data_IF_018694686281
#
_entry.id   IF_018694686281
#
_cell.length_a   1.000
_cell.length_b   1.000
_cell.length_c   1.000
_cell.angle_alpha   90.00
_cell.angle_beta   90.00
_cell.angle_gamma   90.00
#
_symmetry.space_group_name_H-M   'P 1'
#
loop_
_entity.id
_entity.type
_entity.pdbx_description
1 polymer ?
#
# COMPACT_ATOMS: atom_id res chain seq x y z
N UNK A 1 14.38 1.81 14.39
CA UNK A 1 13.28 1.77 14.74
C UNK A 1 12.44 1.06 13.74
N UNK A 2 12.00 -0.19 12.94
CA UNK A 2 10.89 -0.88 12.65
C UNK A 2 9.76 -0.17 12.69
N UNK A 3 8.88 0.55 12.03
CA UNK A 3 7.58 1.17 12.00
C UNK A 3 6.82 0.12 10.99
N UNK A 4 5.68 -0.05 11.72
CA UNK A 4 4.56 -0.78 11.21
C UNK A 4 3.97 -0.25 9.81
N UNK A 5 3.45 -0.46 8.69
CA UNK A 5 2.97 -0.51 7.60
C UNK A 5 1.90 -0.45 7.52
N UNK A 6 0.56 0.26 7.48
CA UNK A 6 -1.24 0.91 7.53
C UNK A 6 -0.74 0.50 5.69
N UNK A 7 -1.93 -0.01 5.34
CA UNK A 7 -2.06 -0.59 3.61
C UNK A 7 -3.34 -1.07 3.28
N UNK A 8 -3.94 0.38 2.12
CA UNK A 8 -5.05 -0.26 1.69
C UNK A 8 -5.05 -0.87 0.39
N UNK A 9 -6.07 -1.90 -0.22
CA UNK A 9 -6.83 -2.70 -0.68
C UNK A 9 -7.95 -2.43 -1.35
N UNK A 10 -7.82 -2.34 -2.86
CA UNK A 10 -9.42 -2.45 -2.84
C UNK A 10 -9.84 -3.94 -3.01
N UNK A 11 -10.99 -4.20 -2.95
CA UNK A 11 -11.72 -6.09 -3.07
C UNK A 11 -11.13 -6.63 -4.58
N UNK A 12 -10.99 -7.68 -4.70
CA UNK A 12 -10.74 -8.50 -5.75
C UNK A 12 -9.53 -7.76 -6.31
N UNK A 13 -8.67 -7.29 -5.60
CA UNK A 13 -7.42 -6.76 -6.22
C UNK A 13 -6.11 -7.57 -5.60
N UNK A 14 -4.77 -7.90 -6.32
CA UNK A 14 -3.61 -8.12 -6.11
C UNK A 14 -3.14 -7.45 -4.94
N UNK A 15 -2.57 -7.93 -4.06
CA UNK A 15 -1.68 -7.48 -2.51
C UNK A 15 -0.67 -8.69 -2.75
N UNK A 16 1.19 -7.49 -2.57
CA UNK A 16 2.08 -7.95 -2.33
C UNK A 16 2.92 -7.43 -0.86
N UNK A 17 3.09 -8.90 0.14
CA UNK A 17 3.49 -8.02 1.38
C UNK A 17 4.93 -8.24 1.83
N UNK A 18 5.68 -7.51 1.47
CA UNK A 18 7.17 -8.09 1.64
C UNK A 18 7.99 -8.70 2.66
N UNK A 19 8.63 -9.50 3.08
CA UNK A 19 9.35 -10.14 4.01
C UNK A 19 9.99 -8.76 4.48
N UNK A 20 10.04 -8.62 5.87
CA UNK A 20 11.22 -7.32 6.04
C UNK A 20 11.94 -7.71 7.12
N UNK A 21 12.25 -8.88 6.88
CA UNK A 21 13.69 -9.80 7.73
C UNK A 21 14.60 -9.70 6.81
N UNK A 22 16.39 -9.49 7.34
CA UNK A 22 17.45 -9.69 6.98
C UNK A 22 17.84 -11.31 6.54
N UNK A 23 17.70 -11.93 5.96
CA UNK A 23 18.00 -13.21 5.86
C UNK A 23 19.56 -13.29 5.04
N UNK A 24 20.34 -13.91 5.14
CA UNK A 24 21.37 -14.40 4.46
C UNK A 24 20.96 -14.61 3.07
N UNK A 25 22.02 -14.16 2.18
CA UNK A 25 21.49 -14.74 0.87
C UNK A 25 22.23 -16.06 0.31
N UNK A 26 22.99 -16.60 1.28
CA UNK A 26 22.85 -18.54 1.51
C UNK A 26 21.94 -18.87 2.43
N UNK A 27 21.43 -18.27 3.45
CA UNK A 27 20.22 -19.00 4.62
C UNK A 27 19.01 -19.04 3.32
N UNK A 28 18.76 -18.16 2.56
CA UNK A 28 17.20 -17.81 1.68
C UNK A 28 17.21 -19.18 0.80
N UNK A 29 18.07 -20.12 0.56
CA UNK A 29 18.23 -21.13 -0.21
C UNK A 29 17.91 -22.22 0.48
N UNK A 30 18.74 -22.41 1.63
CA UNK A 30 18.85 -23.43 2.70
C UNK A 30 17.68 -23.88 3.48
N UNK A 31 16.99 -22.55 3.45
CA UNK A 31 15.84 -22.87 5.07
C UNK A 31 14.56 -22.04 4.15
N UNK A 32 13.34 -22.77 3.96
CA UNK A 32 12.48 -22.57 4.11
C UNK A 32 11.57 -22.05 4.99
N UNK A 33 11.93 -21.79 6.51
CA UNK A 33 11.28 -20.89 7.92
C UNK A 33 10.98 -19.91 7.98
N UNK A 34 10.42 -19.40 6.72
CA UNK A 34 9.87 -17.92 6.50
C UNK A 34 8.09 -18.61 6.57
N UNK A 35 7.65 -18.09 7.63
CA UNK A 35 6.52 -18.26 7.83
C UNK A 35 6.00 -17.40 7.97
N UNK A 36 4.43 -16.95 7.08
CA UNK A 36 3.36 -15.84 7.16
C UNK A 36 2.62 -15.66 7.51
N UNK A 37 2.14 -15.28 8.85
CA UNK A 37 0.80 -15.62 9.94
C UNK A 37 -0.26 -13.79 9.47
N UNK A 38 -1.62 -14.50 10.08
CA UNK A 38 -2.33 -13.48 9.93
C UNK A 38 -3.17 -13.89 11.25
N UNK A 39 -3.67 -12.45 11.75
CA UNK A 39 -4.48 -12.17 12.57
C UNK A 39 -5.69 -11.16 12.06
N UNK A 40 -6.96 -11.76 12.26
CA UNK A 40 -8.65 -11.39 11.02
C UNK A 40 -8.71 -10.14 12.09
N UNK A 41 -9.28 -9.20 11.63
CA UNK A 41 -9.65 -7.96 12.87
C UNK A 41 -10.53 -8.10 13.67
N UNK A 42 -11.98 -9.34 12.67
CA UNK A 42 -13.32 -9.33 13.19
C UNK A 42 -12.94 -10.66 14.78
N UNK A 43 -12.52 -11.80 14.46
CA UNK A 43 -12.45 -12.75 15.09
C UNK A 43 -11.36 -12.87 16.33
N UNK A 44 -9.96 -11.95 16.45
CA UNK A 44 -9.06 -11.89 16.58
C UNK A 44 -8.13 -13.30 16.54
N UNK A 45 -8.26 -14.06 15.71
CA UNK A 45 -7.83 -15.46 15.71
C UNK A 45 -6.43 -15.02 15.33
N UNK A 46 -5.36 -15.29 15.67
CA UNK A 46 -3.93 -15.80 14.86
C UNK A 46 -3.75 -17.39 14.26
N UNK A 47 -3.81 -16.71 12.86
CA UNK A 47 -3.41 -17.95 12.20
C UNK A 47 -2.34 -18.24 11.57
N UNK A 48 -1.29 -19.11 11.11
CA UNK A 48 -0.27 -19.40 10.14
C UNK A 48 -1.17 -19.30 8.72
N UNK A 49 -0.26 -18.81 8.14
CA UNK A 49 -0.88 -18.98 6.72
C UNK A 49 -0.20 -20.36 5.92
N UNK A 50 -0.94 -20.66 5.20
CA UNK A 50 -1.06 -21.73 3.98
C UNK A 50 -1.10 -21.35 2.59
N UNK A 51 -0.52 -21.72 2.04
CA UNK A 51 -0.65 -21.58 0.73
C UNK A 51 -2.26 -22.34 -0.16
N UNK A 52 -2.36 -21.49 -0.84
CA UNK A 52 -3.42 -21.78 -2.22
C UNK A 52 -3.89 -21.55 -3.14
N UNK A 53 -5.15 -21.56 -3.74
CA UNK A 53 -5.52 -20.36 -5.25
C UNK A 53 -5.06 -19.39 -5.12
N UNK A 54 -5.16 -18.99 -3.95
CA UNK A 54 -5.18 -17.14 -3.68
C UNK A 54 -4.40 -16.63 -2.73
N UNK A 55 -3.58 -17.50 -1.94
CA UNK A 55 -1.74 -17.30 -1.24
C UNK A 55 -1.08 -17.75 -1.82
N UNK A 56 0.14 -17.05 -2.03
CA UNK A 56 1.27 -17.47 -2.57
C UNK A 56 2.54 -16.88 -1.38
N UNK A 57 3.49 -17.82 -1.61
CA UNK A 57 4.66 -17.40 -0.90
C UNK A 57 5.97 -16.99 -2.08
N UNK A 58 6.45 -16.07 -2.50
CA UNK A 58 7.50 -16.03 -3.02
C UNK A 58 8.40 -16.82 -3.23
N UNK A 59 8.95 -17.61 -3.98
CA UNK A 59 10.15 -18.38 -3.40
C UNK A 59 11.23 -17.69 -3.52
N UNK A 60 11.71 -16.71 -4.46
CA UNK A 60 12.57 -15.50 -4.76
C UNK A 60 12.82 -14.32 -3.95
N UNK A 61 11.91 -14.20 -3.25
CA UNK A 61 12.12 -13.22 -2.04
C UNK A 61 11.09 -13.10 -0.57
N UNK A 62 10.56 -14.35 -0.76
CA UNK A 62 9.28 -14.96 0.63
C UNK A 62 8.20 -13.89 0.99
N UNK A 63 7.95 -13.20 -0.05
CA UNK A 63 7.24 -11.99 -0.07
C UNK A 63 5.25 -12.90 -0.24
N UNK A 64 5.02 -12.43 0.56
CA UNK A 64 3.47 -12.59 0.67
C UNK A 64 2.48 -12.17 -0.43
N UNK A 65 1.76 -13.10 -1.23
CA UNK A 65 1.29 -12.57 -2.46
C UNK A 65 -0.30 -13.27 -2.33
N UNK A 66 -0.96 -11.99 -2.27
CA UNK A 66 -2.66 -12.57 -2.42
C UNK A 66 -3.41 -11.69 -3.06
N UNK A 67 -3.83 -12.87 -4.23
CA UNK A 67 -5.09 -13.08 -5.53
C UNK A 67 -6.50 -12.37 -4.73
N UNK A 68 -7.10 -11.43 -5.75
CA UNK A 68 -7.99 -11.64 -5.45
C UNK A 68 -8.72 -11.12 -3.48
N UNK A 69 -8.17 -10.41 -3.49
CA UNK A 69 -7.94 -10.19 -2.06
C UNK A 69 -9.80 -9.68 -1.36
N UNK A 70 -10.10 -10.82 -0.03
CA UNK A 70 -11.55 -10.38 0.15
C UNK A 70 -11.77 -9.65 1.49
N UNK A 71 -12.70 -9.23 1.99
CA UNK A 71 -13.06 -8.16 2.94
C UNK A 71 -12.71 -8.97 4.64
N UNK A 72 -12.66 -10.54 4.14
CA UNK A 72 -12.49 -11.35 5.50
C UNK A 72 -10.86 -11.61 5.94
N UNK A 73 -10.10 -11.05 4.98
CA UNK A 73 -8.40 -10.58 5.26
C UNK A 73 -8.30 -9.69 5.28
N UNK A 74 -9.27 -8.61 5.95
CA UNK A 74 -8.71 -7.63 6.66
C UNK A 74 -7.94 -7.68 7.82
N UNK A 75 -6.51 -7.90 7.94
CA UNK A 75 -6.43 -7.80 9.34
C UNK A 75 -4.70 -7.45 9.54
N UNK A 76 -3.84 -8.20 10.45
CA UNK A 76 -2.80 -7.73 10.72
C UNK A 76 -1.75 -9.18 10.17
N UNK A 77 -0.98 -8.70 9.14
CA UNK A 77 -0.04 -9.66 8.86
C UNK A 77 1.50 -9.89 8.86
N UNK A 78 2.45 -10.43 9.52
CA UNK A 78 3.65 -10.50 9.34
C UNK A 78 4.53 -12.10 9.05
N UNK A 79 5.92 -11.76 8.58
CA UNK A 79 6.61 -12.79 8.50
C UNK A 79 7.52 -12.86 9.67
N UNK A 80 7.72 -14.72 9.75
CA UNK A 80 8.88 -15.14 11.30
C UNK A 80 9.78 -15.97 10.43
N UNK A 81 10.40 -15.85 11.36
CA UNK A 81 11.81 -16.32 10.95
C UNK A 81 12.88 -16.98 11.80
N UNK A 82 12.93 -18.36 12.35
CA UNK A 82 13.52 -18.54 13.52
C UNK A 82 12.49 -17.68 14.42
N UNK A 83 12.75 -17.33 15.57
CA UNK A 83 12.53 -16.37 16.44
C UNK A 83 12.21 -15.08 16.14
N UNK A 84 12.90 -14.52 15.10
CA UNK A 84 12.49 -13.01 14.22
C UNK A 84 11.39 -12.82 13.72
N UNK A 85 10.79 -11.75 14.17
CA UNK A 85 9.38 -11.57 13.00
C UNK A 85 9.99 -9.88 12.99
N UNK A 86 8.79 -10.25 11.62
CA UNK A 86 8.96 -8.58 10.70
C UNK A 86 7.97 -7.37 11.51
N UNK A 87 8.45 -6.00 11.04
CA UNK A 87 7.05 -5.33 10.99
C UNK A 87 5.73 -6.00 10.84
N UNK A 88 4.99 -5.72 11.37
CA UNK A 88 3.17 -5.98 10.92
C UNK A 88 2.62 -4.84 9.68
N UNK A 89 1.85 -5.28 8.79
CA UNK A 89 1.28 -4.65 7.43
C UNK A 89 -0.14 -4.95 8.64
N UNK A 90 -0.50 -3.64 8.37
CA UNK A 90 -1.97 -3.35 8.79
C UNK A 90 -2.99 -2.96 7.56
N UNK A 91 -3.58 -4.30 6.91
CA UNK A 91 -4.57 -4.65 6.24
C UNK A 91 -6.19 -3.78 5.79
N UNK A 92 -6.37 -2.44 5.45
CA UNK A 92 -7.62 -2.50 5.45
C UNK A 92 -8.37 -2.11 3.65
N UNK A 93 -9.48 -3.14 3.68
CA UNK A 93 -9.89 -3.75 2.58
C UNK A 93 -11.21 -2.91 1.91
N UNK A 94 -11.22 -2.03 1.12
CA UNK A 94 -12.00 -1.40 0.37
C UNK A 94 -12.91 -2.11 -0.64
N UNK A 95 -14.30 -2.62 0.17
CA UNK A 95 -15.58 -2.84 -0.64
C UNK A 95 -15.89 -2.10 -1.71
N UNK A 96 -16.08 -0.95 -1.12
CA UNK A 96 -16.83 0.33 -2.47
C UNK A 96 -16.32 0.39 -3.84
N UNK A 97 -16.84 -0.93 -4.51
CA UNK A 97 -16.84 -1.16 -5.95
C UNK A 97 -17.36 -0.32 -6.80
N UNK A 98 -18.58 0.24 -6.40
CA UNK A 98 -19.39 1.28 -7.16
C UNK A 98 -18.95 2.80 -7.22
N UNK A 99 -18.36 3.05 -5.55
CA UNK A 99 -17.26 4.34 -5.63
C UNK A 99 -16.25 4.51 -6.75
N UNK A 100 -15.46 3.22 -7.18
CA UNK A 100 -14.41 3.64 -7.94
C UNK A 100 -14.24 4.46 -8.99
N UNK A 101 -13.50 5.33 -8.71
CA UNK A 101 -13.54 6.61 -9.80
C UNK A 101 -12.10 6.24 -11.15
N UNK A 102 -12.19 6.20 -12.20
CA UNK A 102 -11.07 5.67 -13.29
C UNK A 102 -10.88 7.26 -13.43
N UNK A 103 -9.59 7.11 -13.76
CA UNK A 103 -8.46 8.35 -13.97
C UNK A 103 -7.70 8.37 -15.02
N UNK A 104 -6.97 9.22 -15.46
CA UNK A 104 -5.67 9.31 -16.60
C UNK A 104 -4.88 10.08 -15.91
N UNK A 105 -3.60 9.81 -16.42
CA UNK A 105 -2.70 11.28 -16.66
C UNK A 105 -3.05 12.01 -17.14
N UNK A 106 -1.93 13.28 -16.55
CA UNK A 106 -1.82 14.73 -16.65
C UNK A 106 -1.97 15.09 -18.28
N UNK A 107 -1.16 14.38 -18.99
CA UNK A 107 -0.73 14.03 -20.34
C UNK A 107 -2.19 13.90 -21.79
N UNK A 108 -2.98 13.78 -20.61
CA UNK A 108 -4.22 13.03 -21.49
C UNK A 108 -5.15 14.25 -21.66
N UNK A 109 -5.33 15.21 -21.97
CA UNK A 109 -6.09 16.42 -22.04
C UNK A 109 -7.88 15.69 -22.30
N UNK A 110 -8.88 16.75 -21.54
CA UNK A 110 -9.85 16.46 -21.20
C UNK A 110 -10.27 15.31 -20.68
N UNK A 111 -9.37 14.52 -19.73
CA UNK A 111 -10.09 13.18 -19.41
C UNK A 111 -9.65 13.27 -17.76
N UNK A 112 -10.97 12.66 -17.14
CA UNK A 112 -11.00 12.87 -15.52
C UNK A 112 -9.87 12.40 -15.15
N UNK A 113 -9.02 13.76 -14.54
CA UNK A 113 -7.40 13.29 -13.91
C UNK A 113 -7.79 12.98 -12.17
N UNK A 114 -7.09 12.46 -11.58
CA UNK A 114 -6.61 12.17 -10.00
C UNK A 114 -7.06 12.84 -9.43
N UNK A 115 -7.84 13.15 -8.19
CA UNK A 115 -8.13 14.39 -7.14
C UNK A 115 -7.03 14.91 -6.85
N UNK A 116 -7.00 16.20 -6.42
CA UNK A 116 -5.34 16.91 -5.99
C UNK A 116 -5.24 16.76 -4.72
N UNK A 117 -3.93 16.91 -4.13
CA UNK A 117 -3.92 17.25 -2.64
C UNK A 117 -5.05 18.46 -2.09
N UNK A 118 -5.14 17.61 -1.04
CA UNK A 118 -6.14 18.70 -0.22
C UNK A 118 -5.48 18.97 1.91
N UNK A 119 -5.41 19.41 2.07
CA UNK A 119 -4.69 20.23 3.53
C UNK A 119 -5.76 20.71 4.27
N UNK A 120 -5.65 19.95 5.68
CA UNK A 120 -6.67 20.10 6.71
C UNK A 120 -6.09 20.76 7.57
N UNK A 121 -5.61 22.52 7.72
CA UNK A 121 -4.87 23.52 8.56
C UNK A 121 -4.94 22.82 10.10
N UNK A 122 -6.67 22.42 10.29
CA UNK A 122 -6.97 22.19 12.08
C UNK A 122 -5.80 21.41 12.55
N UNK A 123 -5.70 19.97 11.82
CA UNK A 123 -4.71 18.94 12.12
C UNK A 123 -3.40 19.09 11.65
N UNK A 124 -2.93 20.22 10.83
CA UNK A 124 -1.47 20.31 10.32
C UNK A 124 -1.59 18.78 9.23
N UNK A 125 -2.42 18.48 8.79
CA UNK A 125 -2.60 17.12 7.96
C UNK A 125 -2.31 17.86 6.38
N UNK A 126 -1.76 16.68 5.61
CA UNK A 126 -2.08 16.47 4.05
C UNK A 126 -2.79 15.32 3.74
N UNK A 127 -4.02 15.58 2.33
CA UNK A 127 -4.98 14.15 1.90
C UNK A 127 -4.39 13.88 0.98
N UNK A 128 -3.96 13.23 0.56
CA UNK A 128 -3.65 12.87 -1.14
C UNK A 128 -3.72 11.30 -1.65
N UNK A 129 -3.61 11.01 -3.09
CA UNK A 129 -3.68 9.51 -3.16
C UNK A 129 -2.66 8.96 -3.57
N UNK A 130 -2.05 7.85 -2.47
CA UNK A 130 -1.39 7.38 -2.71
C UNK A 130 -1.04 6.48 -3.77
N UNK A 131 -0.15 6.39 -4.59
CA UNK A 131 -0.57 5.21 -5.66
C UNK A 131 0.32 3.91 -5.54
N UNK A 132 -0.53 2.58 -6.11
CA UNK A 132 0.53 1.41 -6.27
C UNK A 132 1.26 1.72 -7.51
N UNK A 133 2.11 0.55 -7.92
CA UNK A 133 3.48 0.17 -8.60
C UNK A 133 1.95 -0.17 -10.04
N UNK A 134 2.24 0.07 -11.17
CA UNK A 134 1.91 -0.56 -12.39
C UNK A 134 1.47 -1.52 -11.89
N UNK A 135 0.42 -2.27 -12.93
CA UNK A 135 0.47 -3.76 -13.67
C UNK A 135 1.59 -3.83 -14.96
N UNK A 136 1.42 -5.05 -15.08
CA UNK A 136 2.17 -5.42 -15.76
C UNK A 136 0.94 -4.90 -16.97
N UNK A 137 1.54 -4.81 -18.78
CA UNK A 137 0.53 -4.69 -19.75
C UNK A 137 -0.82 -5.91 -19.40
N UNK A 138 -1.51 -5.53 -19.76
CA UNK A 138 -2.57 -6.84 -20.21
C UNK A 138 -2.47 -7.49 -21.48
N UNK A 139 -1.89 -7.44 -22.96
CA UNK A 139 -1.46 -7.39 -23.74
C UNK A 139 -0.14 -7.44 -24.03
N UNK A 140 0.76 -8.07 -25.13
CA UNK A 140 2.05 -7.91 -25.78
C UNK A 140 1.69 -8.17 -27.52
N UNK A 141 2.91 -7.29 -27.82
CA UNK A 141 3.01 -7.43 -29.22
C UNK A 141 1.57 -6.44 -30.04
N UNK A 142 0.57 -6.48 -29.28
CA UNK A 142 -0.63 -5.58 -29.76
C UNK A 142 -0.89 -4.51 -28.62
N UNK A 143 -1.51 -3.73 -28.59
CA UNK A 143 -1.65 -2.33 -27.70
C UNK A 143 -2.30 -2.85 -26.53
N UNK A 144 -2.63 -2.59 -25.39
CA UNK A 144 -3.09 -3.25 -24.04
C UNK A 144 -2.80 -2.11 -22.77
N UNK A 145 -3.30 -2.55 -21.94
CA UNK A 145 -3.95 -1.74 -20.88
C UNK A 145 -3.08 -2.02 -19.81
N UNK A 146 -2.20 -0.86 -19.04
CA UNK A 146 -1.60 -1.50 -17.56
C UNK A 146 -2.91 -0.55 -16.42
N UNK A 147 -2.68 -0.68 -15.51
CA UNK A 147 -3.64 -0.16 -14.62
C UNK A 147 -2.77 0.01 -12.90
N UNK A 148 -2.97 1.47 -12.12
CA UNK A 148 -2.64 1.47 -10.56
C UNK A 148 -3.53 1.81 -10.09
N UNK A 149 -3.98 1.52 -8.40
CA UNK A 149 -4.94 2.08 -7.57
C UNK A 149 -4.19 2.87 -6.73
N UNK A 150 -5.33 4.09 -6.54
CA UNK A 150 -5.01 5.53 -5.95
C UNK A 150 -5.96 5.13 -4.65
N UNK A 151 -5.34 5.48 -3.40
CA UNK A 151 -5.68 4.84 -2.15
C UNK A 151 -6.05 6.47 -1.02
N UNK A 152 -6.92 7.07 -0.76
CA UNK A 152 -7.02 7.99 -0.15
C UNK A 152 -5.71 7.78 1.38
N UNK A 153 -4.69 8.57 1.40
CA UNK A 153 -4.28 8.53 2.49
C UNK A 153 -3.94 9.99 3.02
N UNK A 154 -3.72 9.72 4.57
CA UNK A 154 -3.74 11.27 5.06
C UNK A 154 -2.55 11.12 5.76
N UNK A 155 -1.72 11.91 5.91
CA UNK A 155 -0.21 12.46 6.60
C UNK A 155 -0.03 13.09 7.55
N UNK A 156 0.54 13.07 8.68
CA UNK A 156 1.26 14.42 9.11
C UNK A 156 1.83 15.76 8.08
N UNK A 157 1.78 17.12 8.05
CA UNK A 157 2.80 17.66 7.61
C UNK A 157 4.03 17.70 8.45
N UNK A 158 4.05 17.26 9.89
CA UNK A 158 5.13 17.24 10.87
C UNK A 158 6.56 17.85 9.99
N UNK A 159 6.67 19.25 10.25
CA UNK A 159 7.67 20.30 9.88
C UNK A 159 8.87 19.53 9.05
N UNK A 160 8.64 19.37 7.38
CA UNK A 160 10.15 20.15 6.97
C UNK A 160 10.51 21.03 7.40
N UNK A 161 9.95 21.87 7.72
CA UNK A 161 11.21 23.34 8.75
C UNK A 161 11.50 22.87 10.42
N UNK A 162 11.32 21.21 10.77
CA UNK A 162 11.47 21.48 12.06
C UNK A 162 13.58 21.02 12.14
N UNK A 163 13.97 20.85 10.51
CA UNK A 163 15.55 20.96 11.10
C UNK A 163 16.16 22.26 11.29
N UNK A 164 15.16 23.30 10.14
CA UNK A 164 15.81 24.56 10.49
C UNK A 164 15.46 25.58 11.77
N UNK A 165 14.40 25.39 12.27
CA UNK A 165 13.46 25.89 13.33
C UNK A 165 14.31 25.72 14.46
N UNK A 166 15.16 24.43 14.59
CA UNK A 166 16.13 23.50 16.20
C UNK A 166 16.70 24.09 16.14
N UNK A 167 17.88 24.79 14.86
CA UNK A 167 18.78 25.52 15.02
C UNK A 167 18.84 26.73 15.72
N UNK A 168 18.03 27.92 14.62
CA UNK A 168 17.25 29.26 15.22
C UNK A 168 16.91 29.13 16.82
N UNK A 169 16.43 28.33 16.88
CA UNK A 169 15.87 28.40 18.44
C UNK A 169 16.58 28.36 19.57
N UNK A 170 17.50 27.27 19.37
CA UNK A 170 18.24 27.11 20.58
C UNK A 170 19.31 27.65 20.78
N UNK A 171 19.66 28.82 19.98
CA UNK A 171 20.51 30.31 19.66
C UNK A 171 20.10 31.52 20.64
N UNK A 172 18.29 30.91 20.17
CA UNK A 172 17.80 32.12 20.41
C UNK A 172 17.17 32.13 21.68
N UNK A 173 17.28 30.99 22.55
CA UNK A 173 16.52 30.81 23.89
C UNK A 173 17.74 30.77 25.07
N UNK A 174 18.68 30.24 24.32
CA UNK A 174 20.33 31.21 25.49
C UNK A 174 20.73 32.13 25.46
N UNK A 175 20.03 33.15 23.98
CA UNK A 175 19.88 34.63 24.52
C UNK A 175 18.95 35.38 25.23
N UNK A 176 17.57 34.60 25.70
CA UNK A 176 16.62 34.88 26.25
C UNK A 176 16.78 34.61 27.52
N UNK A 177 17.32 33.62 27.96
CA UNK A 177 17.41 33.28 29.70
C UNK A 177 18.70 34.35 30.03
N UNK A 178 19.37 35.11 29.96
CA UNK A 178 19.84 35.98 30.29
C UNK A 178 19.20 37.57 30.51
N UNK A 179 17.93 37.64 30.10
CA UNK A 179 16.93 38.74 30.16
C UNK A 179 15.82 38.54 30.54
N UNK A 180 15.34 39.29 31.91
CA UNK A 180 14.51 39.52 32.76
C UNK A 180 13.30 38.58 33.25
N UNK A 181 12.76 39.24 34.06
CA UNK A 181 11.89 37.92 35.23
C UNK A 181 10.39 39.03 34.89
N UNK A 182 9.36 38.46 35.92
CA UNK A 182 8.54 39.56 36.31
C UNK A 182 7.07 39.68 35.60
N UNK A 183 5.89 39.46 36.07
CA UNK A 183 4.72 40.13 36.51
C UNK A 183 3.07 40.11 35.66
N UNK A 184 2.65 39.19 36.27
CA UNK A 184 1.32 39.49 36.29
C UNK A 184 -0.29 40.01 35.06
N UNK A 185 -1.33 38.75 35.23
CA UNK A 185 -2.02 40.01 33.92
C UNK A 185 -3.61 38.38 34.32
N UNK A 186 -4.60 38.43 35.15
CA UNK A 186 -5.62 37.83 35.48
C UNK A 186 -7.07 38.48 35.41
N UNK A 187 -8.12 37.73 33.76
CA UNK A 187 -8.12 36.31 33.84
C UNK A 187 -8.62 37.18 32.36
N UNK A 188 -9.71 36.09 31.67
CA UNK A 188 -10.55 35.15 31.60
C UNK A 188 -11.33 34.84 30.30
N UNK A 189 -11.72 33.45 30.18
CA UNK A 189 -12.66 33.39 29.28
C UNK A 189 -12.73 31.42 29.19
N UNK A 190 -13.98 30.99 30.48
CA UNK A 190 -13.86 29.76 30.43
C UNK A 190 -14.63 28.78 29.74
N UNK A 191 -15.16 29.06 28.54
CA UNK A 191 -15.61 28.26 27.63
C UNK A 191 -14.90 28.33 26.42
N UNK A 192 -13.56 29.74 25.96
CA UNK A 192 -12.87 28.99 24.90
C UNK A 192 -11.43 27.62 24.88
N UNK A 193 -11.62 28.01 26.79
CA UNK A 193 -10.53 26.90 27.13
C UNK A 193 -10.48 25.19 27.18
N UNK A 194 -11.72 25.06 27.66
CA UNK A 194 -12.38 23.94 27.70
C UNK A 194 -12.15 22.96 26.14
N UNK A 195 -12.71 23.71 24.64
CA UNK A 195 -12.35 23.37 23.19
C UNK A 195 -11.00 23.70 22.92
N UNK A 196 -10.09 24.59 23.83
CA UNK A 196 -8.55 24.05 22.90
C UNK A 196 -8.18 23.39 23.49
N UNK A 197 -8.44 22.62 24.93
CA UNK A 197 -7.77 21.30 25.58
C UNK A 197 -8.44 20.64 24.91
N UNK A 198 -9.55 20.28 24.61
CA UNK A 198 -10.12 18.83 23.97
C UNK A 198 -9.71 19.42 22.69
N UNK A 199 -9.59 20.33 22.15
CA UNK A 199 -8.79 20.00 20.28
C UNK A 199 -6.84 19.65 20.80
N UNK A 200 -6.62 20.12 21.34
CA UNK A 200 -4.73 20.19 21.77
C UNK A 200 -5.19 18.39 22.23
N UNK A 201 -5.65 18.29 22.59
CA UNK A 201 -5.65 16.22 22.92
C UNK A 201 -5.77 15.35 21.98
N UNK A 202 -6.79 16.06 21.26
CA UNK A 202 -7.38 15.40 19.80
C UNK A 202 -5.82 15.16 19.40
N UNK A 203 -5.49 16.51 18.63
CA UNK A 203 -4.18 17.16 17.46
C UNK A 203 -2.75 15.88 17.86
N UNK A 204 -2.89 15.96 19.55
CA UNK A 204 -1.65 14.93 19.93
C UNK A 204 -2.20 13.56 19.79
N UNK A 205 -3.42 13.20 20.30
CA UNK A 205 -3.81 11.87 19.42
C UNK A 205 -3.43 11.39 18.27
N UNK A 206 -3.92 12.24 16.89
CA UNK A 206 -3.91 11.96 15.60
C UNK A 206 -2.10 12.34 15.21
N UNK A 207 -1.77 13.52 16.02
CA UNK A 207 -0.12 12.73 15.77
C UNK A 207 0.79 11.86 16.33
N UNK A 208 0.12 11.23 17.43
CA UNK A 208 0.82 10.09 18.00
C UNK A 208 0.54 8.78 17.72
N UNK A 209 -0.56 8.41 17.01
CA UNK A 209 -1.26 7.47 15.46
C UNK A 209 -0.52 7.62 14.11
N UNK A 210 -0.83 8.89 13.69
CA UNK A 210 0.63 8.99 12.46
C UNK A 210 1.98 8.13 12.74
N UNK A 211 2.82 8.96 14.00
CA UNK A 211 3.98 8.45 13.97
C UNK A 211 3.87 6.96 14.12
N UNK A 212 3.09 6.45 14.83
CA UNK A 212 3.38 4.89 14.86
C UNK A 212 3.25 4.00 13.31
N UNK A 213 2.77 5.05 12.08
CA UNK A 213 2.72 4.66 11.02
C UNK A 213 3.87 5.39 9.88
N UNK A 214 4.90 5.69 10.23
CA UNK A 214 5.88 6.72 9.50
C UNK A 214 4.89 8.22 8.80
N UNK A 215 4.71 8.90 10.12
CA UNK A 215 3.40 9.88 9.70
C UNK A 215 2.74 10.13 8.72
N UNK A 216 1.94 8.63 8.07
CA UNK A 216 0.96 8.28 7.16
C UNK A 216 0.13 7.33 7.35
N UNK A 217 -1.27 7.27 7.15
CA UNK A 217 -2.17 6.49 7.33
C UNK A 217 -3.02 6.02 5.91
N UNK A 218 -3.51 5.00 5.52
CA UNK A 218 -5.22 5.22 4.51
C UNK A 218 -5.76 6.04 5.16
N UNK A 219 -6.84 6.21 4.56
CA UNK A 219 -8.41 6.99 5.02
C UNK A 219 -9.19 6.06 5.65
N UNK A 220 -9.24 4.75 4.47
CA UNK A 220 -10.28 4.09 5.47
C UNK A 220 -9.79 2.74 6.31
N UNK A 221 -8.53 3.50 6.77
CA UNK A 221 -8.12 2.30 8.15
C UNK A 221 -8.61 2.55 9.39
N UNK A 222 -8.91 1.69 9.95
CA UNK A 222 -9.70 1.45 11.21
C UNK A 222 -8.82 2.14 12.67
N UNK A 223 -7.44 2.64 11.99
CA UNK A 223 -6.60 2.94 13.65
C UNK A 223 -6.63 4.76 12.86
N UNK A 224 -7.63 5.32 12.01
CA UNK A 224 -7.88 6.48 11.86
C UNK A 224 -8.59 7.14 13.03
N UNK A 225 -8.20 8.15 13.46
CA UNK A 225 -8.86 8.51 14.78
C UNK A 225 -10.46 9.45 14.14
N UNK A 226 -11.52 8.88 14.99
CA UNK A 226 -13.40 9.13 14.37
C UNK A 226 -13.27 10.56 14.04
N UNK A 227 -12.25 11.46 14.71
CA UNK A 227 -12.66 12.94 14.85
C UNK A 227 -12.09 13.70 13.18
N UNK A 228 -11.66 12.58 12.43
CA UNK A 228 -11.00 12.92 10.84
C UNK A 228 -12.10 12.08 9.98
N UNK A 229 -13.34 11.85 10.54
CA UNK A 229 -14.10 11.49 9.29
C UNK A 229 -14.51 12.82 8.97
N UNK A 230 -14.01 13.29 8.76
CA UNK A 230 -14.74 14.43 7.91
C UNK A 230 -14.92 14.35 6.03
N UNK A 231 -15.42 15.08 5.33
CA UNK A 231 -16.07 14.57 3.96
C UNK A 231 -14.75 14.65 3.01
N UNK A 232 -13.90 15.45 3.40
CA UNK A 232 -12.36 15.59 2.61
C UNK A 232 -11.85 14.52 2.37
N UNK A 233 -11.90 13.06 3.82
CA UNK A 233 -11.39 12.34 3.88
C UNK A 233 -12.28 10.94 3.28
N UNK A 234 -13.75 10.85 4.20
CA UNK A 234 -14.27 10.43 4.03
C UNK A 234 -14.99 9.92 2.43
N UNK A 235 -15.40 10.64 1.79
CA UNK A 235 -15.69 11.04 0.59
C UNK A 235 -14.62 10.94 -0.78
N UNK A 236 -13.62 10.43 -0.43
CA UNK A 236 -12.56 10.66 -1.04
C UNK A 236 -12.42 8.90 -1.70
N UNK A 237 -13.04 8.43 -2.73
CA UNK A 237 -13.19 7.61 -3.41
C UNK A 237 -11.72 7.13 -3.61
N UNK A 238 -11.86 5.89 -3.98
CA UNK A 238 -10.45 4.77 -4.72
C UNK A 238 -10.23 5.18 -6.06
N UNK A 239 -9.32 5.53 -6.11
CA UNK A 239 -9.12 6.10 -7.93
C UNK A 239 -7.94 4.79 -8.62
N UNK A 240 -9.10 4.75 -9.97
CA UNK A 240 -7.96 3.50 -10.59
C UNK A 240 -7.43 4.58 -11.78
N UNK A 241 -5.93 4.24 -11.84
CA UNK A 241 -5.52 4.79 -12.91
C UNK A 241 -5.40 4.22 -14.03
N UNK A 242 -6.10 4.63 -15.76
CA UNK A 242 -5.20 3.69 -16.80
C UNK A 242 -4.48 4.10 -17.15
N UNK A 243 -3.59 3.55 -17.84
CA UNK A 243 -2.36 3.78 -19.43
C UNK A 243 -2.37 2.74 -20.41
N UNK A 244 -2.26 3.23 -21.68
CA UNK A 244 -2.16 2.03 -22.74
C UNK A 244 -0.68 1.42 -23.08
N UNK A 245 -0.56 0.80 -23.27
CA UNK A 245 0.74 0.21 -23.64
C UNK A 245 0.89 -0.79 -24.54
N UNK A 246 2.64 -0.82 -25.18
CA UNK A 246 2.61 -1.62 -26.03
C UNK A 246 4.05 -2.65 -25.62
N UNK A 247 4.21 -3.51 -25.41
CA UNK A 247 5.65 -4.32 -24.73
C UNK A 247 5.35 -5.18 -26.03
N UNK A 248 6.56 -6.07 -26.05
CA UNK A 248 7.26 -7.34 -27.02
C UNK A 248 6.41 -8.21 -26.33
N UNK A 249 6.01 -9.64 -26.83
CA UNK A 249 5.89 -10.87 -25.89
C UNK A 249 7.49 -11.08 -25.65
N UNK A 250 7.73 -12.21 -24.69
CA UNK A 250 8.82 -12.77 -24.93
C UNK A 250 8.89 -13.81 -25.70
N UNK A 251 9.33 -14.07 -26.71
CA UNK A 251 9.01 -15.07 -28.09
C UNK A 251 9.89 -16.12 -27.98
N UNK A 252 9.72 -17.09 -27.83
CA UNK A 252 10.93 -18.68 -27.80
C UNK A 252 11.60 -18.38 -26.63
N UNK A 253 11.23 -18.28 -25.16
CA UNK A 253 12.08 -18.76 -24.07
C UNK A 253 11.94 -20.08 -24.07
N UNK A 254 13.63 -20.58 -24.31
CA UNK A 254 13.30 -22.06 -24.15
C UNK A 254 14.35 -21.83 -22.58
N UNK A 255 14.20 -22.63 -21.82
CA UNK A 255 14.75 -22.66 -20.54
C UNK A 255 15.93 -24.09 -20.66
N UNK A 256 17.39 -24.25 -21.21
CA UNK A 256 18.18 -25.17 -20.89
C UNK A 256 18.66 -25.68 -19.47
N UNK A 257 18.60 -27.10 -18.94
CA UNK A 257 19.08 -27.53 -17.95
C UNK A 257 20.67 -28.11 -19.28
N UNK A 258 22.12 -27.63 -18.43
CA UNK A 258 23.17 -28.20 -19.15
C UNK A 258 23.85 -29.15 -18.84
N UNK A 259 24.78 -29.83 -19.01
CA UNK A 259 25.49 -30.79 -18.10
C UNK A 259 26.99 -29.73 -17.99
N UNK A 260 27.98 -30.46 -17.27
CA UNK A 260 29.14 -29.90 -16.84
C UNK A 260 30.39 -29.79 -18.30
N UNK A 261 29.83 -30.40 -19.27
CA UNK A 261 30.47 -30.60 -21.08
C UNK A 261 29.18 -29.11 -22.17
N UNK A 262 28.60 -28.95 -21.52
CA UNK A 262 27.33 -28.38 -22.46
C UNK A 262 26.61 -28.84 -22.90
N UNK A 263 26.09 -30.22 -22.60
CA UNK A 263 25.15 -30.82 -23.36
C UNK A 263 23.82 -30.80 -22.66
N UNK A 264 22.91 -30.68 -23.47
CA UNK A 264 21.32 -29.98 -23.26
C UNK A 264 20.78 -31.45 -22.56
N UNK A 265 20.41 -31.66 -20.90
CA UNK A 265 19.78 -32.49 -20.32
C UNK A 265 18.20 -32.56 -20.32
N UNK A 266 17.61 -30.97 -20.60
CA UNK A 266 16.32 -30.84 -20.20
C UNK A 266 15.98 -29.52 -21.06
N UNK A 267 15.12 -29.48 -21.62
CA UNK A 267 14.39 -28.26 -22.54
C UNK A 267 13.10 -28.17 -21.77
N UNK A 268 12.87 -27.00 -21.47
CA UNK A 268 11.43 -26.24 -21.12
C UNK A 268 11.32 -24.91 -21.78
N UNK A 269 9.56 -25.28 -22.74
CA UNK A 269 9.46 -24.30 -23.96
C UNK A 269 8.36 -23.33 -22.71
N UNK A 270 8.96 -22.18 -22.25
CA UNK A 270 8.19 -21.75 -20.98
C UNK A 270 7.43 -20.55 -21.90
N UNK A 271 7.92 -20.42 -23.38
CA UNK A 271 6.66 -19.48 -24.03
C UNK A 271 5.23 -20.34 -24.42
N UNK A 272 5.40 -21.74 -23.86
CA UNK A 272 4.29 -22.48 -24.55
C UNK A 272 3.60 -23.12 -22.61
N UNK A 273 3.82 -22.42 -22.00
CA UNK A 273 3.66 -22.69 -20.38
C UNK A 273 4.32 -23.93 -19.94
N UNK A 274 5.48 -24.38 -20.59
CA UNK A 274 5.82 -25.89 -19.99
C UNK A 274 7.00 -25.29 -18.78
N UNK A 275 6.86 -25.61 -17.70
CA UNK A 275 8.36 -25.18 -17.06
C UNK A 275 9.43 -26.12 -16.35
N UNK A 276 10.11 -26.33 -16.64
CA UNK A 276 11.43 -27.25 -16.16
C UNK A 276 11.11 -26.68 -14.41
N UNK A 277 10.97 -28.05 -13.52
CA UNK A 277 11.02 -28.18 -12.05
C UNK A 277 12.23 -26.99 -11.21
N UNK A 278 13.88 -27.33 -12.12
CA UNK A 278 15.01 -26.79 -11.54
C UNK A 278 15.26 -24.96 -12.86
N UNK A 279 14.01 -24.50 -12.65
CA UNK A 279 14.65 -23.39 -12.89
C UNK A 279 13.44 -22.29 -11.60
N UNK A 280 12.52 -22.97 -10.78
CA UNK A 280 12.23 -22.27 -9.76
C UNK A 280 10.80 -22.72 -10.37
N UNK A 281 9.67 -21.90 -9.74
CA UNK A 281 8.06 -21.47 -10.03
C UNK A 281 8.70 -20.46 -11.10
N UNK A 282 7.14 -20.06 -11.81
CA UNK A 282 7.27 -19.10 -12.80
C UNK A 282 7.32 -17.75 -11.92
N UNK A 283 7.52 -17.08 -12.21
CA UNK A 283 7.27 -15.29 -11.98
C UNK A 283 5.51 -15.14 -12.20
N UNK A 284 5.15 -15.00 -11.24
CA UNK A 284 3.70 -15.06 -11.13
C UNK A 284 2.76 -14.31 -11.96
N UNK A 285 1.83 -14.87 -12.52
CA UNK A 285 1.34 -14.32 -14.42
C UNK A 285 0.53 -12.50 -13.41
N UNK A 286 0.83 -11.89 -14.59
CA UNK A 286 0.08 -10.27 -14.53
C UNK A 286 -1.44 -10.57 -13.80
N UNK A 287 -1.74 -10.21 -12.75
CA UNK A 287 -2.67 -10.07 -11.94
C UNK A 287 -4.20 -9.62 -12.52
N UNK A 288 -4.99 -10.44 -12.47
CA UNK A 288 -6.06 -10.44 -13.97
C UNK A 288 -6.91 -9.03 -13.82
N UNK A 289 -6.39 -8.55 -14.16
CA UNK A 289 -7.19 -6.93 -14.85
C UNK A 289 -8.81 -7.47 -15.14
N UNK A 290 -10.24 -6.72 -13.76
CA UNK A 290 -11.11 -6.82 -14.14
C UNK A 290 -11.24 -5.67 -14.49
N UNK A 291 -12.44 -6.05 -15.81
CA UNK A 291 -12.60 -4.61 -16.10
C UNK A 291 -14.55 -4.98 -15.91
N UNK A 292 -15.08 -3.59 -14.85
CA UNK A 292 -16.18 -3.74 -14.96
C UNK A 292 -16.89 -2.81 -15.72
N UNK A 293 -18.04 -3.25 -15.93
CA UNK A 293 -18.66 -2.86 -17.48
C UNK A 293 -20.33 -2.61 -17.09
N UNK A 294 -20.81 -1.34 -17.15
CA UNK A 294 -21.83 -1.43 -16.82
C UNK A 294 -22.90 -0.89 -17.99
N UNK A 295 -24.06 -1.73 -17.68
CA UNK A 295 -24.73 -2.10 -19.10
C UNK A 295 -26.49 -1.66 -18.50
N UNK A 296 -26.79 -1.04 -19.10
CA UNK A 296 -28.54 -1.23 -18.75
C UNK A 296 -28.98 -2.22 -19.08
N UNK A 297 -30.47 -2.31 -18.42
CA UNK A 297 -31.05 -3.31 -17.85
C UNK A 297 -31.48 -3.61 -19.77
N UNK A 298 -31.91 -4.96 -20.20
CA UNK A 298 -32.42 -4.81 -21.26
C UNK A 298 -31.37 -4.61 -22.48
N UNK A 299 -30.09 -4.40 -22.52
CA UNK A 299 -28.85 -4.34 -23.23
C UNK A 299 -28.05 -5.02 -22.98
N UNK A 300 -27.68 -6.00 -24.40
CA UNK A 300 -26.43 -6.59 -24.82
C UNK A 300 -25.39 -6.27 -24.30
N UNK A 301 -24.62 -6.34 -23.24
CA UNK A 301 -23.60 -6.49 -22.68
C UNK A 301 -22.61 -7.79 -23.75
N UNK A 302 -21.49 -6.85 -24.45
CA UNK A 302 -20.62 -7.79 -24.86
C UNK A 302 -18.95 -7.68 -24.39
N UNK A 303 -18.62 -8.58 -23.56
CA UNK A 303 -17.57 -9.44 -22.59
C UNK A 303 -16.10 -9.53 -23.72
N UNK A 304 -14.95 -8.76 -23.96
CA UNK A 304 -14.13 -8.98 -24.37
C UNK A 304 -12.90 -9.09 -23.37
N UNK A 305 -12.56 -10.60 -23.91
CA UNK A 305 -11.33 -10.99 -23.01
C UNK A 305 -10.19 -10.44 -23.67
N UNK A 306 -9.48 -9.43 -22.48
CA UNK A 306 -8.07 -8.84 -23.31
C UNK A 306 -6.69 -10.20 -23.23
N UNK A 307 -6.73 -10.31 -24.55
CA UNK A 307 -5.78 -11.21 -25.08
C UNK A 307 -4.61 -10.55 -25.71
#
# INVERSE_FOLDING_TARGET
MMYPIAFQALEGTLVTLKCQICISPIEIYVSDDVEWYFNNTVSNDTSRLIESDNVFISPEDRSLIIHNIKSEQAGQYWCKFGDTISIYYYISIDTDLEGVKTVYPTTAPNMPHAIPQNIVSEYNLNIYTTWTKWSLCSNCNVVGKKVRYGYCTVSSRADVNKKNIIEEKQLADYKRQTAENEQNGTIETTTTIQDQIIDKSMNDKIKMVLRLFRNKIPCKSKYLPKALNISNIKDRKTEIMVRYCKIKCPENIIFEVRDKKGNVLESANNSAGIYSMVQGMPAPSPPVIRTTIYQKHDKKAVLVCPG
#
